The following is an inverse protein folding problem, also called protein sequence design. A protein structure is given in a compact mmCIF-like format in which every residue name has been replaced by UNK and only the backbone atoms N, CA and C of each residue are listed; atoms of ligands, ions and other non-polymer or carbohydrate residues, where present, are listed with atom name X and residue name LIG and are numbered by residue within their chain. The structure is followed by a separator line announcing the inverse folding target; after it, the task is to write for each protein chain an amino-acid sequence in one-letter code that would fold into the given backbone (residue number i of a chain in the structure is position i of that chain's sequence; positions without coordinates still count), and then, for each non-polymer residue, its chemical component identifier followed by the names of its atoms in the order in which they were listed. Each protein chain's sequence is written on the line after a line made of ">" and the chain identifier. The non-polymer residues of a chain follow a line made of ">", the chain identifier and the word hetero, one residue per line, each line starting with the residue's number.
data_IF_763402187680
#
_entry.id   IF_763402187680
#
_cell.length_a   1.000
_cell.length_b   1.000
_cell.length_c   1.000
_cell.angle_alpha   90.00
_cell.angle_beta   90.00
_cell.angle_gamma   90.00
#
_symmetry.space_group_name_H-M   'P 1'
#
loop_
_entity.id
_entity.type
_entity.pdbx_description
1 polymer ?
#
# COMPACT_ATOMS: atom_id res chain seq x y z
N UNK A 1 4.15 -32.46 -5.84
CA UNK A 1 3.84 -31.15 -4.62
C UNK A 1 4.03 -30.27 -5.93
N UNK A 2 3.04 -30.08 -6.43
CA UNK A 2 2.79 -28.90 -7.42
C UNK A 2 0.97 -29.43 -7.10
N UNK A 3 0.42 -28.11 -6.36
CA UNK A 3 -0.88 -28.37 -6.89
C UNK A 3 -1.47 -26.30 -7.60
N UNK A 4 -1.21 -26.93 -8.93
CA UNK A 4 -1.60 -26.07 -10.25
C UNK A 4 -2.89 -25.58 -9.42
N UNK A 5 -2.51 -24.26 -9.18
CA UNK A 5 -3.65 -23.04 -8.91
C UNK A 5 -4.02 -22.46 -10.00
N UNK A 6 -4.32 -23.37 -11.46
CA UNK A 6 -5.35 -22.87 -12.63
C UNK A 6 -6.81 -22.90 -12.59
N UNK A 7 -7.22 -21.85 -12.52
CA UNK A 7 -8.93 -21.48 -12.68
C UNK A 7 -9.72 -20.90 -11.00
N UNK A 8 -9.47 -19.73 -10.82
CA UNK A 8 -10.57 -19.09 -10.05
C UNK A 8 -10.21 -19.32 -8.70
N UNK A 9 -9.96 -18.36 -7.69
CA UNK A 9 -10.53 -18.22 -6.66
C UNK A 9 -10.67 -19.09 -5.19
N UNK A 10 -9.50 -19.78 -4.92
CA UNK A 10 -9.49 -20.08 -3.58
C UNK A 10 -9.52 -19.02 -2.79
N UNK A 11 -10.28 -19.01 -1.86
CA UNK A 11 -10.66 -18.35 -0.61
C UNK A 11 -9.39 -17.95 -0.12
N UNK A 12 -8.27 -18.95 0.48
CA UNK A 12 -6.88 -18.80 0.67
C UNK A 12 -6.09 -18.43 0.38
N UNK A 13 -6.05 -18.26 -1.48
CA UNK A 13 -4.99 -17.71 -2.38
C UNK A 13 -5.62 -16.13 -2.20
N UNK A 14 -6.66 -15.95 -2.45
CA UNK A 14 -7.38 -14.58 -1.96
C UNK A 14 -7.02 -13.61 -0.67
N UNK A 15 -7.09 -14.83 0.52
CA UNK A 15 -6.62 -14.21 1.76
C UNK A 15 -5.14 -13.99 1.92
N UNK A 16 -4.44 -14.53 1.00
CA UNK A 16 -2.74 -14.25 0.97
C UNK A 16 -2.63 -13.53 0.64
N UNK A 17 -3.23 -12.94 -0.86
CA UNK A 17 -3.29 -10.98 -1.61
C UNK A 17 -3.68 -10.04 -1.17
N UNK A 18 -4.76 -10.58 0.26
CA UNK A 18 -5.49 -9.24 0.85
C UNK A 18 -4.15 -8.96 1.96
N UNK A 19 -3.66 -10.01 2.64
CA UNK A 19 -2.83 -9.88 3.84
C UNK A 19 -1.56 -9.55 3.29
N UNK A 20 -1.32 -9.88 1.93
CA UNK A 20 0.12 -8.78 1.51
C UNK A 20 -0.09 -7.67 0.85
N UNK A 21 -1.16 -7.48 -0.12
CA UNK A 21 -1.34 -5.89 0.19
C UNK A 21 -1.17 -5.27 1.42
N UNK A 22 -2.23 -5.83 2.64
CA UNK A 22 -2.12 -4.39 3.49
C UNK A 22 -0.88 -4.70 4.80
N UNK A 23 0.29 -6.16 4.57
CA UNK A 23 1.45 -5.69 4.86
C UNK A 23 2.36 -4.25 4.08
N UNK A 24 1.99 -4.26 2.79
CA UNK A 24 2.69 -3.26 2.01
C UNK A 24 2.27 -2.01 1.92
N UNK A 25 0.88 -1.86 2.43
CA UNK A 25 0.38 -0.47 2.93
C UNK A 25 1.11 -0.31 4.29
N UNK A 26 0.52 -0.91 5.35
CA UNK A 26 1.03 -0.86 6.81
C UNK A 26 2.64 -0.58 6.58
N UNK A 27 3.68 -0.91 5.94
CA UNK A 27 5.13 -0.74 5.56
C UNK A 27 4.98 0.87 4.91
N UNK A 28 4.34 1.04 4.14
CA UNK A 28 4.64 2.36 3.41
C UNK A 28 4.26 3.50 4.93
N UNK A 29 3.08 3.25 5.26
CA UNK A 29 2.54 3.82 6.87
C UNK A 29 3.26 3.90 7.93
N UNK A 30 4.08 3.34 7.72
CA UNK A 30 4.77 3.39 8.87
C UNK A 30 6.30 4.31 8.98
N UNK A 31 6.74 4.58 7.74
CA UNK A 31 7.48 5.05 6.98
C UNK A 31 7.80 6.33 8.23
N UNK A 32 9.00 7.09 8.19
CA UNK A 32 9.02 8.43 8.95
C UNK A 32 9.77 9.14 7.80
N UNK A 33 9.04 10.14 7.52
CA UNK A 33 9.55 11.33 6.49
C UNK A 33 10.85 11.82 6.59
N UNK A 34 11.48 11.53 8.03
CA UNK A 34 12.34 12.51 8.29
C UNK A 34 13.92 11.88 7.96
N UNK A 35 13.63 10.37 7.24
CA UNK A 35 14.36 9.67 6.47
C UNK A 35 14.90 9.97 5.05
N UNK A 36 14.20 10.99 4.25
CA UNK A 36 14.58 11.11 3.09
C UNK A 36 15.97 11.04 2.36
N UNK A 37 16.72 11.11 3.38
CA UNK A 37 18.63 11.49 2.88
C UNK A 37 18.72 9.81 2.89
N UNK A 38 18.31 8.87 2.89
CA UNK A 38 18.49 7.33 2.82
C UNK A 38 17.85 6.91 1.68
N UNK A 39 17.28 7.26 1.15
CA UNK A 39 16.49 6.29 0.03
C UNK A 39 15.76 5.62 0.21
N UNK A 40 14.35 5.51 -0.48
CA UNK A 40 12.97 4.57 -0.01
C UNK A 40 12.08 4.89 -1.03
N UNK A 41 11.15 3.82 -0.55
CA UNK A 41 9.88 4.09 -1.57
C UNK A 41 9.18 4.85 -0.73
N UNK A 42 8.36 5.80 -1.48
CA UNK A 42 7.28 6.54 -0.76
C UNK A 42 6.06 6.86 -1.29
N UNK A 43 4.72 7.41 -1.14
CA UNK A 43 3.55 7.81 -1.75
C UNK A 43 4.08 9.03 -1.65
N UNK A 44 4.04 9.88 -2.87
CA UNK A 44 3.86 11.31 -3.19
C UNK A 44 2.28 11.72 -3.99
N UNK A 45 1.84 12.56 -3.16
CA UNK A 45 0.61 13.37 -3.79
C UNK A 45 1.27 14.24 -5.23
N UNK A 46 0.36 14.14 -5.91
CA UNK A 46 0.85 14.91 -7.15
C UNK A 46 -0.43 16.10 -7.70
N UNK A 47 0.08 17.39 -8.06
CA UNK A 47 0.42 17.85 -8.78
C UNK A 47 1.79 18.76 -7.49
N UNK A 48 1.42 18.30 -6.60
CA UNK A 48 1.69 18.92 -4.89
C UNK A 48 3.46 18.56 -4.54
N UNK A 49 3.96 17.76 -4.98
CA UNK A 49 5.08 16.84 -5.09
C UNK A 49 5.21 16.97 -3.48
N UNK A 50 4.25 16.21 -2.45
CA UNK A 50 4.49 16.41 -1.25
C UNK A 50 4.67 15.02 -1.11
N UNK A 51 5.62 14.60 -0.26
CA UNK A 51 5.56 13.11 0.38
C UNK A 51 4.59 12.71 1.57
N UNK A 52 3.76 11.64 1.66
CA UNK A 52 2.74 11.74 2.47
C UNK A 52 3.30 10.24 3.07
N UNK A 53 2.87 10.50 4.73
CA UNK A 53 3.07 9.13 5.91
C UNK A 53 1.94 8.75 6.55
N UNK A 54 1.83 8.41 7.87
CA UNK A 54 1.09 8.22 8.73
C UNK A 54 -0.16 8.23 7.83
N UNK A 55 -1.06 9.25 9.37
CA UNK A 55 -2.12 9.48 8.98
C UNK A 55 -2.19 10.39 7.48
N UNK A 56 -1.61 11.48 7.60
CA UNK A 56 -2.10 12.15 6.46
C UNK A 56 -2.04 11.47 4.54
N UNK A 57 -1.32 10.43 4.86
CA UNK A 57 -1.10 9.36 4.07
C UNK A 57 -2.68 8.54 3.71
N UNK A 58 -3.22 8.32 4.59
CA UNK A 58 -4.48 7.71 5.16
C UNK A 58 -5.34 8.59 4.82
N UNK A 59 -5.65 9.65 5.05
CA UNK A 59 -6.28 10.75 4.28
C UNK A 59 -6.63 11.08 2.64
N UNK A 60 -5.06 11.05 2.45
CA UNK A 60 -5.21 11.08 1.31
C UNK A 60 -5.45 9.74 0.47
N UNK A 61 -5.55 9.11 0.59
CA UNK A 61 -6.12 8.00 -0.02
C UNK A 61 -7.37 7.41 -0.03
N UNK A 62 -7.81 7.67 1.19
CA UNK A 62 -9.57 7.82 1.80
C UNK A 62 -10.27 8.93 0.58
N UNK A 63 -9.51 9.93 0.79
CA UNK A 63 -10.13 10.93 -0.39
C UNK A 63 -10.05 10.61 -1.80
N UNK A 64 -9.09 10.02 -2.54
CA UNK A 64 -8.98 9.49 -4.13
C UNK A 64 -10.10 8.66 -4.13
N UNK A 65 -10.22 7.59 -3.10
CA UNK A 65 -11.29 6.68 -3.18
C UNK A 65 -12.84 7.26 -3.07
N UNK A 66 -13.13 8.26 -2.68
CA UNK A 66 -14.14 9.18 -2.83
C UNK A 66 -14.69 9.69 -4.18
N UNK A 67 -13.60 9.76 -4.18
CA UNK A 67 -13.83 10.41 -5.64
C UNK A 67 -13.64 9.94 -6.67
N UNK A 68 -13.38 8.42 -7.05
CA UNK A 68 -13.22 6.94 -7.93
C UNK A 68 -14.49 6.68 -8.17
#
# INVERSE_FOLDING_TARGET
>A
MHNDCDGGQCAACHQQDLERDAARYRWLRARDLDTIDKGGVFAGLTPQNMVLNGEDLDEAIDAAMAES
#
